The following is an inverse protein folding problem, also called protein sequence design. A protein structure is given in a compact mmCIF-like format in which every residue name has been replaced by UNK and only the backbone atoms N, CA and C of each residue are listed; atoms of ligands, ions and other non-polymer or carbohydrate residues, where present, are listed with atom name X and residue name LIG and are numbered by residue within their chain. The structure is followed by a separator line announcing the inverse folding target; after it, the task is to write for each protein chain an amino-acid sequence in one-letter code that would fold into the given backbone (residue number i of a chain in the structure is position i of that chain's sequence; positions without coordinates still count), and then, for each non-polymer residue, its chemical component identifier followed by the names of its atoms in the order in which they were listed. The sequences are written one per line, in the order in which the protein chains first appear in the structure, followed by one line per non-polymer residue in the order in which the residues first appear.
data_IF_632021670827
#
_entry.id   IF_632021670827
#
_cell.length_a   1.000
_cell.length_b   1.000
_cell.length_c   1.000
_cell.angle_alpha   90.00
_cell.angle_beta   90.00
_cell.angle_gamma   90.00
#
_symmetry.space_group_name_H-M   'P 1'
#
loop_
_entity.id
_entity.type
_entity.pdbx_description
1 polymer ?
#
# COMPACT_ATOMS: atom_id res chain seq x y z
N UNK A 1 7.09 5.44 15.84
CA UNK A 1 7.27 4.21 15.65
C UNK A 1 8.96 3.71 15.84
N UNK A 2 9.18 2.80 16.47
CA UNK A 2 10.57 2.31 16.50
C UNK A 2 11.21 1.69 15.15
N UNK A 3 12.11 1.23 14.68
CA UNK A 3 12.55 0.90 13.64
C UNK A 3 11.47 -0.43 13.16
N UNK A 4 11.57 -1.52 14.36
CA UNK A 4 10.86 -2.84 14.26
C UNK A 4 9.39 -2.51 13.85
N UNK A 5 8.72 -1.23 14.34
CA UNK A 5 7.68 -1.21 13.72
C UNK A 5 7.62 -0.74 11.98
N UNK A 6 8.26 -0.02 12.26
CA UNK A 6 8.45 0.64 10.68
C UNK A 6 8.44 -0.43 9.69
N UNK A 7 9.80 -1.05 10.05
CA UNK A 7 10.04 -2.52 8.82
C UNK A 7 8.72 -3.50 8.87
N UNK A 8 7.90 -4.03 9.77
CA UNK A 8 6.57 -4.15 10.19
C UNK A 8 5.66 -4.01 9.16
N UNK A 9 5.47 -2.30 9.43
CA UNK A 9 4.59 -1.91 8.26
C UNK A 9 4.66 -1.85 6.59
N UNK A 10 6.43 -1.50 6.65
CA UNK A 10 6.63 -2.03 4.69
C UNK A 10 6.56 -3.28 4.10
N UNK A 11 6.83 -4.37 5.41
CA UNK A 11 6.90 -5.54 5.10
C UNK A 11 4.94 -6.04 4.66
N UNK A 12 4.52 -5.25 5.43
CA UNK A 12 2.81 -5.75 5.78
C UNK A 12 2.34 -5.28 3.97
N UNK A 13 2.78 -3.76 3.79
CA UNK A 13 2.01 -2.81 2.14
C UNK A 13 3.20 -3.52 1.37
N UNK A 14 4.08 -4.16 1.75
CA UNK A 14 4.21 -4.94 0.39
C UNK A 14 3.55 -6.14 0.27
N UNK A 15 3.49 -6.92 1.14
CA UNK A 15 2.75 -7.90 0.77
C UNK A 15 0.85 -7.78 0.68
N UNK A 16 0.58 -6.85 1.28
CA UNK A 16 -1.00 -6.93 1.13
C UNK A 16 -1.15 -5.77 -0.22
N UNK A 17 -0.30 -5.04 -1.08
CA UNK A 17 -0.57 -4.37 -2.25
C UNK A 17 -0.42 -5.22 -3.50
N UNK A 18 0.80 -5.96 -3.31
CA UNK A 18 0.49 -7.44 -4.12
C UNK A 18 -0.76 -8.27 -4.37
N UNK A 19 -1.39 -8.68 -3.72
CA UNK A 19 -3.33 -9.02 -3.60
C UNK A 19 -4.02 -7.95 -4.06
N UNK A 20 -3.60 -6.82 -4.63
CA UNK A 20 -4.61 -5.89 -5.19
C UNK A 20 -4.52 -6.07 -6.87
N UNK A 21 -5.75 -5.21 -7.71
CA UNK A 21 -5.41 -5.18 -9.02
C UNK A 21 -4.45 -4.02 -9.09
N UNK A 22 -4.09 -4.33 -10.61
CA UNK A 22 -2.88 -3.11 -10.56
C UNK A 22 -3.39 -1.30 -10.40
N UNK A 23 -4.64 -1.40 -10.80
CA UNK A 23 -5.56 -0.23 -10.98
C UNK A 23 -5.34 0.36 -9.27
N UNK A 24 -5.21 -0.49 -8.59
CA UNK A 24 -5.32 0.07 -7.22
C UNK A 24 -4.48 0.11 -6.70
N UNK A 25 -3.18 -0.48 -6.98
CA UNK A 25 -1.36 -0.32 -7.23
C UNK A 25 -1.53 0.96 -8.12
N UNK A 26 -1.74 1.16 -8.96
CA UNK A 26 -1.50 2.81 -9.62
C UNK A 26 -2.09 3.69 -8.51
N UNK A 27 -3.23 3.53 -7.86
CA UNK A 27 -3.86 4.74 -7.12
C UNK A 27 -3.01 4.92 -5.96
N UNK A 28 -2.27 3.38 -5.41
CA UNK A 28 -1.30 3.63 -4.19
C UNK A 28 -0.16 4.43 -4.99
N UNK A 29 0.46 4.77 -5.99
CA UNK A 29 1.12 5.11 -6.16
C UNK A 29 1.21 6.71 -6.55
N UNK A 30 -0.40 7.05 -6.79
CA UNK A 30 -0.79 8.70 -7.18
C UNK A 30 -0.68 9.27 -5.58
N UNK A 31 -0.99 8.53 -4.72
CA UNK A 31 -0.97 9.11 -3.15
C UNK A 31 0.65 9.08 -2.60
N UNK A 32 1.65 8.65 -3.07
CA UNK A 32 2.67 8.13 -2.23
C UNK A 32 4.23 8.27 -3.55
N UNK A 33 4.15 8.69 -5.10
CA UNK A 33 5.15 8.40 -5.91
C UNK A 33 4.30 9.21 -7.11
N UNK A 34 3.64 10.44 -6.69
CA UNK A 34 2.98 11.05 -7.67
C UNK A 34 3.47 12.05 -8.69
N UNK A 35 4.95 12.13 -8.36
CA UNK A 35 6.23 13.08 -9.45
C UNK A 35 6.54 11.55 -10.55
N UNK A 36 6.65 10.37 -10.20
CA UNK A 36 6.94 9.37 -10.47
C UNK A 36 6.18 8.11 -10.30
N UNK A 37 5.41 7.61 -11.10
CA UNK A 37 4.12 6.67 -11.34
C UNK A 37 4.71 5.55 -11.81
N UNK A 38 5.85 5.21 -12.58
CA UNK A 38 6.61 4.39 -13.02
C UNK A 38 7.65 3.58 -11.95
N UNK A 39 7.61 4.38 -11.06
CA UNK A 39 8.71 3.79 -9.57
C UNK A 39 8.18 2.23 -9.49
N UNK A 40 8.87 1.69 -9.22
CA UNK A 40 8.55 -0.16 -8.58
C UNK A 40 7.85 0.32 -7.48
N UNK A 41 6.64 -0.35 -7.26
CA UNK A 41 6.02 -0.08 -6.01
C UNK A 41 6.71 -0.44 -4.51
N UNK A 42 7.62 -1.40 -3.91
CA UNK A 42 8.43 -1.50 -3.10
C UNK A 42 9.26 -0.58 -3.03
N UNK A 43 10.13 0.14 -4.32
CA UNK A 43 10.30 1.46 -3.94
C UNK A 43 9.27 2.55 -3.27
N UNK A 44 8.60 2.63 -3.56
CA UNK A 44 7.97 3.49 -3.47
C UNK A 44 7.25 3.47 -1.77
N UNK A 45 6.91 2.11 -1.21
CA UNK A 45 6.54 2.03 0.03
C UNK A 45 7.93 1.80 0.67
N UNK A 46 9.24 2.08 0.44
CA UNK A 46 10.59 1.96 1.47
C UNK A 46 10.67 3.75 1.73
N UNK A 47 10.17 4.62 0.64
CA UNK A 47 10.03 5.70 0.16
C UNK A 47 8.86 6.38 1.56
N UNK A 48 8.55 5.87 1.90
CA UNK A 48 6.75 6.34 2.51
C UNK A 48 7.64 6.98 4.05
N UNK A 49 7.11 8.40 4.68
CA UNK A 49 7.63 8.80 5.55
C UNK A 49 7.06 7.83 6.91
N UNK A 50 7.90 8.13 7.69
CA UNK A 50 6.95 6.60 9.14
C UNK A 50 5.71 7.48 9.78
N UNK A 51 5.39 8.81 9.84
CA UNK A 51 4.54 9.37 10.08
C UNK A 51 2.95 9.10 9.21
N UNK A 52 3.04 8.22 7.97
CA UNK A 52 2.68 8.20 7.22
C UNK A 52 2.32 6.83 6.90
N UNK A 53 3.00 5.92 7.54
CA UNK A 53 3.10 3.99 7.15
C UNK A 53 2.25 3.88 8.07
N UNK A 54 1.34 4.19 9.46
CA UNK A 54 -0.18 3.76 9.49
C UNK A 54 -1.38 4.23 8.67
N UNK A 55 -1.21 5.40 8.54
CA UNK A 55 -2.57 5.79 7.45
C UNK A 55 -2.50 4.85 6.06
N UNK A 56 -1.03 4.71 5.45
CA UNK A 56 -1.02 3.64 4.34
C UNK A 56 -1.37 2.56 4.82
N UNK A 57 -1.51 1.80 5.69
CA UNK A 57 -1.71 0.35 6.07
C UNK A 57 -3.40 0.24 6.22
N UNK A 58 -3.75 1.38 6.62
CA UNK A 58 -5.39 1.79 6.76
C UNK A 58 -5.83 1.72 5.30
N UNK A 59 -5.09 2.52 4.30
CA UNK A 59 -5.68 2.35 2.68
C UNK A 59 -5.54 1.52 2.28
N UNK A 60 -4.80 0.68 2.47
CA UNK A 60 -4.18 -0.96 1.83
C UNK A 60 -5.81 -1.73 2.14
N UNK A 61 -5.18 -2.00 3.59
CA UNK A 61 -6.98 -2.92 4.21
C UNK A 61 -7.98 -1.94 3.63
N UNK A 62 -8.44 -1.18 3.61
CA UNK A 62 -10.23 -0.59 3.12
C UNK A 62 -9.90 -0.91 1.21
N UNK A 63 -8.57 -0.99 0.83
CA UNK A 63 -8.64 -1.41 -0.44
C UNK A 63 -8.84 -2.93 -0.78
N UNK A 64 -8.21 -3.44 0.11
CA UNK A 64 -8.46 -5.55 0.32
C UNK A 64 -10.06 -5.58 0.92
N UNK A 65 -10.92 -4.57 1.65
CA UNK A 65 -12.07 -5.01 1.62
C UNK A 65 -13.02 -4.94 0.96
N UNK A 66 -12.53 -3.72 -0.12
CA UNK A 66 -13.46 -3.06 -0.85
C UNK A 66 -13.07 -4.22 -1.67
N UNK A 67 -12.50 -5.01 -2.63
CA UNK A 67 -11.99 -5.81 -3.23
C UNK A 67 -12.73 -7.18 -3.15
N UNK A 68 -12.78 -7.78 -1.56
CA UNK A 68 -13.62 -8.80 -0.85
C UNK A 68 -15.27 -8.39 -1.66
N UNK A 69 -15.30 -7.14 -1.32
CA UNK A 69 -16.92 -7.22 -1.31
C UNK A 69 -17.14 -7.17 -3.07
N UNK A 70 -16.27 -6.36 -3.81
CA UNK A 70 -17.08 -6.32 -5.03
C UNK A 70 -16.42 -7.80 -6.30
N UNK A 71 -15.82 -9.01 -5.45
CA UNK A 71 -15.34 -10.24 -6.26
C UNK A 71 -15.93 -11.05 -5.16
N UNK A 72 -16.21 -11.13 -3.91
CA UNK A 72 -16.48 -12.06 -3.32
C UNK A 72 -18.37 -12.23 -2.99
N UNK A 73 -18.83 -11.82 -3.92
CA UNK A 73 -20.21 -12.56 -3.87
C UNK A 73 -20.65 -13.34 -5.40
N UNK A 74 -19.91 -14.37 -4.13
CA UNK A 74 -20.33 -15.73 -5.63
C UNK A 74 -21.28 -16.64 -4.49
#
# INVERSE_FOLDING_TARGET
MNNQIQDFAKSYLKDSLVQLPENWILMFKRMYSHENLDADINDVIDMIPEDKLDWAMQQVENSLKKQKENYGNI
#
